data_IF_424150215292
#
_entry.id   IF_424150215292
#
_cell.length_a   1.000
_cell.length_b   1.000
_cell.length_c   1.000
_cell.angle_alpha   90.00
_cell.angle_beta   90.00
_cell.angle_gamma   90.00
#
_symmetry.space_group_name_H-M   'P 1'
#
loop_
_entity.id
_entity.type
_entity.pdbx_description
1 polymer ?
#
# COMPACT_ATOMS: atom_id res chain seq x y z
N UNK A 1 -18.47 2.68 -9.11
CA UNK A 1 -16.72 2.86 -8.21
C UNK A 1 -16.82 3.26 -6.87
N UNK A 2 -18.12 4.00 -6.18
CA UNK A 2 -17.54 4.76 -5.54
C UNK A 2 -18.16 4.05 -4.00
N UNK A 3 -18.81 3.08 -4.29
CA UNK A 3 -19.23 2.46 -2.94
C UNK A 3 -18.07 1.39 -2.23
N UNK A 4 -17.46 1.88 -1.96
CA UNK A 4 -16.37 1.45 -1.03
C UNK A 4 -15.85 1.40 0.26
N UNK A 5 -15.95 0.44 1.22
CA UNK A 5 -15.19 0.63 2.71
C UNK A 5 -13.46 1.24 2.43
N UNK A 6 -13.13 0.21 1.58
CA UNK A 6 -11.34 0.45 1.45
C UNK A 6 -11.10 0.26 -0.08
N UNK A 7 -10.02 0.88 -0.51
CA UNK A 7 -9.67 -0.16 -1.57
C UNK A 7 -8.11 0.31 -2.30
N UNK A 8 -6.75 -0.70 -3.10
CA UNK A 8 -6.34 -0.68 -2.95
C UNK A 8 -6.13 -0.73 -4.64
N UNK A 9 -4.98 0.03 -5.11
CA UNK A 9 -5.34 0.43 -6.50
C UNK A 9 -3.55 1.10 -7.07
N UNK A 10 -2.92 0.28 -7.99
CA UNK A 10 -1.95 0.43 -8.51
C UNK A 10 -1.88 1.94 -9.95
N UNK A 11 -1.54 2.76 -9.60
CA UNK A 11 -1.55 4.04 -10.69
C UNK A 11 -0.40 4.33 -11.18
N UNK A 12 -0.49 4.23 -12.82
CA UNK A 12 0.97 5.18 -13.47
C UNK A 12 1.24 6.68 -13.76
N UNK A 13 2.17 7.32 -13.21
CA UNK A 13 2.11 8.56 -13.73
C UNK A 13 3.02 9.10 -14.61
N UNK A 14 2.45 9.15 -15.86
CA UNK A 14 3.11 9.48 -17.00
C UNK A 14 3.89 10.96 -17.45
N UNK A 15 3.15 11.70 -16.61
CA UNK A 15 3.35 12.93 -16.66
C UNK A 15 2.82 14.35 -15.69
N UNK A 16 2.76 15.35 -15.46
CA UNK A 16 2.52 16.29 -14.49
C UNK A 16 1.00 16.58 -14.96
N UNK A 17 0.43 16.34 -13.85
CA UNK A 17 -1.16 16.21 -13.65
C UNK A 17 -1.84 16.86 -12.14
N UNK A 18 -2.76 16.42 -11.99
CA UNK A 18 -3.80 16.82 -10.85
C UNK A 18 -4.12 15.29 -10.51
N UNK A 19 -4.57 15.28 -9.07
CA UNK A 19 -4.93 14.07 -8.70
C UNK A 19 -6.53 13.96 -8.48
N UNK A 20 -7.48 12.40 -8.78
CA UNK A 20 -8.87 12.97 -8.64
C UNK A 20 -9.18 13.04 -7.10
N UNK A 21 -9.76 14.04 -6.54
CA UNK A 21 -10.65 14.83 -5.67
C UNK A 21 -11.89 13.42 -4.93
N UNK A 22 -11.77 12.78 -3.99
CA UNK A 22 -12.59 12.01 -3.47
C UNK A 22 -12.75 12.30 -1.89
N UNK A 23 -14.13 13.21 -2.07
CA UNK A 23 -15.01 13.67 -1.00
C UNK A 23 -15.23 12.85 0.25
N UNK A 24 -14.68 12.47 1.57
CA UNK A 24 -15.12 11.63 2.76
C UNK A 24 -14.09 10.35 2.42
N UNK A 25 -12.88 10.61 1.99
CA UNK A 25 -12.38 9.30 1.78
C UNK A 25 -10.69 9.62 2.38
N UNK A 26 -9.97 8.69 3.23
CA UNK A 26 -8.35 8.87 3.75
C UNK A 26 -7.49 8.21 2.54
N UNK A 27 -6.43 8.66 2.28
CA UNK A 27 -5.29 8.12 1.24
C UNK A 27 -4.16 8.22 1.95
N UNK A 28 -3.54 6.79 1.28
CA UNK A 28 -2.17 6.56 1.64
C UNK A 28 -1.65 6.39 0.07
N UNK A 29 -0.51 6.71 0.05
CA UNK A 29 0.29 6.46 -1.50
C UNK A 29 1.90 5.79 -1.03
N UNK A 30 2.22 5.20 -1.98
CA UNK A 30 3.28 4.92 -1.84
C UNK A 30 4.32 4.46 -3.19
N UNK A 31 4.94 5.19 -3.64
CA UNK A 31 6.12 5.27 -4.48
C UNK A 31 6.77 3.79 -4.89
N UNK A 32 6.38 2.56 -5.90
CA UNK A 32 7.07 1.69 -6.46
C UNK A 32 8.00 1.44 -7.52
N UNK A 33 8.12 2.37 -8.15
CA UNK A 33 8.67 2.28 -9.64
C UNK A 33 9.14 3.91 -9.69
N UNK A 34 10.03 4.30 -10.64
CA UNK A 34 10.59 5.94 -10.87
C UNK A 34 11.53 6.45 -9.80
N UNK A 35 11.64 7.39 -10.88
CA UNK A 35 12.19 8.47 -9.93
C UNK A 35 11.61 9.25 -8.76
N UNK A 36 12.14 10.45 -8.07
CA UNK A 36 11.28 10.73 -6.44
C UNK A 36 9.90 11.64 -7.33
N UNK A 37 8.88 11.14 -6.87
CA UNK A 37 7.97 12.45 -7.59
C UNK A 37 7.82 13.48 -6.65
N UNK A 38 7.78 14.69 -7.09
CA UNK A 38 7.53 15.70 -6.46
C UNK A 38 5.58 16.35 -6.19
N UNK A 39 5.44 16.19 -5.29
CA UNK A 39 4.28 16.69 -5.26
C UNK A 39 3.81 17.74 -4.83
N UNK A 40 2.25 18.74 -5.07
CA UNK A 40 2.26 20.05 -4.39
C UNK A 40 0.69 19.58 -3.62
N UNK A 41 0.78 20.12 -2.37
CA UNK A 41 -0.73 19.00 -1.95
C UNK A 41 -0.59 20.24 -0.57
N UNK A 42 -1.78 21.29 -1.16
CA UNK A 42 -2.64 22.14 -0.35
C UNK A 42 -1.56 23.42 -0.40
N UNK A 43 -0.71 23.25 -1.76
CA UNK A 43 -0.22 24.56 -1.56
C UNK A 43 1.47 24.02 -0.77
N UNK A 44 1.87 22.81 -0.52
CA UNK A 44 3.01 22.72 0.28
C UNK A 44 4.01 21.53 -0.51
N UNK A 45 5.25 21.86 -0.61
CA UNK A 45 5.68 20.46 -1.60
C UNK A 45 6.52 19.52 -0.91
N UNK A 46 5.57 18.21 -1.07
CA UNK A 46 6.06 17.09 -0.12
C UNK A 46 6.79 16.19 -1.85
N UNK A 47 7.83 15.43 -0.94
CA UNK A 47 8.49 14.53 -2.19
C UNK A 47 8.06 13.00 -1.78
N UNK A 48 7.31 12.33 -2.69
CA UNK A 48 7.19 10.55 -2.71
C UNK A 48 8.48 10.23 -3.39
N UNK A 49 8.85 9.41 -2.69
CA UNK A 49 10.03 8.45 -2.66
C UNK A 49 9.85 6.44 -2.17
N UNK A 50 10.77 6.06 -2.53
CA UNK A 50 10.65 4.36 -2.40
C UNK A 50 11.67 4.41 -0.75
N UNK A 51 12.01 5.79 -0.07
CA UNK A 51 12.79 5.19 1.31
C UNK A 51 11.74 5.71 1.91
N UNK A 52 10.85 6.54 2.16
CA UNK A 52 9.73 6.36 3.08
C UNK A 52 8.74 5.81 3.95
N UNK A 53 8.14 6.21 4.30
CA UNK A 53 6.75 5.00 4.82
C UNK A 53 5.45 5.98 3.70
N UNK A 54 3.96 5.66 3.45
CA UNK A 54 3.34 5.85 2.41
C UNK A 54 2.75 6.88 3.42
N UNK A 55 2.77 7.83 1.96
CA UNK A 55 2.18 9.47 2.55
C UNK A 55 0.88 9.82 2.93
N UNK A 56 0.51 9.91 3.94
CA UNK A 56 -1.21 10.14 3.85
C UNK A 56 -1.74 11.23 3.98
N UNK A 57 -2.68 11.69 3.12
CA UNK A 57 -3.59 12.78 3.05
C UNK A 57 -4.91 12.36 2.89
N UNK A 58 -5.97 13.75 2.82
CA UNK A 58 -7.29 13.99 2.59
C UNK A 58 -7.51 13.74 1.15
N UNK A 59 -8.52 13.00 1.02
CA UNK A 59 -9.10 12.74 -0.41
C UNK A 59 -9.48 13.99 -0.77
N UNK A 60 -9.83 14.96 0.06
CA UNK A 60 -10.35 16.47 -0.60
C UNK A 60 -9.29 17.20 -0.92
N UNK A 61 -7.73 16.90 -0.34
CA UNK A 61 -6.68 17.60 -0.60
C UNK A 61 -6.51 17.64 -2.23
N UNK A 62 -6.10 19.50 -2.40
CA UNK A 62 -5.71 19.67 -3.95
C UNK A 62 -4.00 18.92 -3.94
N UNK A 63 -3.81 18.28 -4.97
CA UNK A 63 -2.66 17.29 -5.55
C UNK A 63 -2.41 17.52 -6.44
N UNK A 64 -0.78 18.14 -7.03
CA UNK A 64 -0.62 17.59 -8.23
C UNK A 64 0.99 17.15 -8.18
N UNK A 65 0.71 16.29 -9.32
CA UNK A 65 2.13 15.54 -9.52
C UNK A 65 3.06 16.21 -10.26
N UNK A 66 4.41 16.05 -10.30
CA UNK A 66 5.63 16.23 -11.14
C UNK A 66 6.38 15.32 -11.03
N UNK A 67 6.25 13.93 -11.90
CA UNK A 67 6.97 13.07 -12.20
C UNK A 67 8.03 13.21 -12.75
N UNK A 68 9.25 13.06 -12.80
CA UNK A 68 10.69 12.80 -13.50
C UNK A 68 10.83 11.97 -14.56
N UNK A 69 10.21 11.91 -15.42
CA UNK A 69 9.72 10.32 -16.35
C UNK A 69 8.49 9.55 -15.90
N UNK A 70 8.24 8.13 -16.32
CA UNK A 70 7.66 7.56 -15.59
C UNK A 70 7.45 7.07 -14.12
N UNK A 71 6.54 6.93 -13.71
CA UNK A 71 6.61 6.56 -11.89
C UNK A 71 5.11 5.57 -11.79
N UNK A 72 5.37 4.80 -11.16
CA UNK A 72 4.56 3.74 -10.35
C UNK A 72 4.15 3.90 -9.19
N UNK A 73 2.92 4.04 -8.47
CA UNK A 73 2.37 4.14 -6.71
C UNK A 73 1.54 2.67 -6.70
N UNK A 74 1.07 2.75 -5.23
CA UNK A 74 0.10 2.24 -5.31
C UNK A 74 -0.46 3.34 -3.90
N UNK A 75 -2.47 3.54 -4.52
CA UNK A 75 -2.90 4.46 -3.92
C UNK A 75 -3.66 3.45 -2.50
N UNK A 76 -3.73 3.47 -1.66
CA UNK A 76 -4.55 2.91 -0.53
C UNK A 76 -5.87 3.88 -0.11
N UNK A 77 -7.18 3.40 -0.30
CA UNK A 77 -8.62 4.57 0.04
C UNK A 77 -9.08 3.75 1.03
N UNK A 78 -9.40 4.65 2.32
CA UNK A 78 -10.74 4.21 3.11
C UNK A 78 -11.59 5.11 2.78
N UNK A 79 -12.70 4.91 3.57
CA UNK A 79 -14.26 5.60 3.56
C UNK A 79 -14.44 6.38 4.90
N UNK A 80 -14.08 7.12 5.10
CA UNK A 80 -14.39 7.65 6.57
C UNK A 80 -15.93 7.64 7.66
N UNK A 81 -15.39 6.90 8.37
CA UNK A 81 -17.04 6.43 9.03
C UNK A 81 -17.11 5.20 8.96
N UNK A 82 -16.87 4.52 7.74
CA UNK A 82 -16.59 3.29 7.65
C UNK A 82 -15.45 2.33 7.75
N UNK A 83 -14.28 3.03 7.58
CA UNK A 83 -13.24 1.91 7.13
C UNK A 83 -12.34 2.79 7.61
N UNK A 84 -11.00 2.71 8.62
CA UNK A 84 -9.58 3.35 8.54
C UNK A 84 -8.89 2.50 8.68
N UNK A 85 -7.68 2.81 7.84
CA UNK A 85 -6.64 1.56 7.05
C UNK A 85 -4.98 2.72 8.00
N UNK A 86 -4.15 1.62 8.12
CA UNK A 86 -3.02 1.86 8.09
C UNK A 86 -2.42 1.06 7.31
N UNK A 87 -0.96 2.10 6.48
CA UNK A 87 0.06 1.00 5.75
C UNK A 87 1.25 1.55 6.64
N UNK A 88 2.20 0.24 6.21
CA UNK A 88 3.57 0.53 6.77
C UNK A 88 4.62 -0.61 6.12
N UNK A 89 5.39 -0.54 5.80
CA UNK A 89 6.87 -0.65 5.07
C UNK A 89 7.88 -2.36 5.78
N UNK A 90 7.75 -3.67 5.21
CA UNK A 90 8.57 -4.50 5.96
C UNK A 90 9.68 -4.76 5.41
N UNK A 91 11.05 -4.68 5.32
CA UNK A 91 11.84 -5.73 5.29
C UNK A 91 11.83 -6.61 5.76
N UNK A 92 12.28 -7.87 4.35
CA UNK A 92 12.04 -9.20 5.15
C UNK A 92 13.64 -9.62 4.25
N UNK A 93 14.18 -10.49 5.08
CA UNK A 93 15.38 -11.08 4.54
C UNK A 93 15.33 -12.21 5.13
N UNK A 94 15.78 -13.88 3.97
CA UNK A 94 15.17 -15.18 4.74
C UNK A 94 13.90 -15.27 5.83
N UNK A 95 13.76 -15.94 6.81
CA UNK A 95 12.54 -16.51 7.65
C UNK A 95 12.07 -15.36 8.57
N UNK A 96 10.12 -15.05 8.66
CA UNK A 96 10.17 -14.31 9.64
C UNK A 96 8.65 -14.79 10.05
N UNK A 97 8.33 -14.60 11.40
CA UNK A 97 6.45 -14.68 11.71
C UNK A 97 5.76 -13.26 11.13
N UNK A 98 5.34 -12.93 10.84
CA UNK A 98 4.44 -11.76 11.04
C UNK A 98 3.09 -11.92 11.34
N UNK A 99 2.81 -11.30 12.93
CA UNK A 99 0.99 -10.80 13.46
C UNK A 99 0.99 -10.13 12.56
N UNK A 100 -0.47 -10.10 11.95
CA UNK A 100 -1.45 -9.20 11.68
C UNK A 100 -2.11 -8.39 12.74
N UNK A 101 -1.94 -7.21 12.51
CA UNK A 101 -2.31 -5.79 13.26
C UNK A 101 -3.99 -5.75 12.68
N UNK A 102 -4.65 -6.10 11.72
CA UNK A 102 -5.87 -6.48 11.57
C UNK A 102 -6.43 -7.31 11.35
N UNK A 103 -8.13 -7.42 11.40
CA UNK A 103 -8.81 -8.32 10.64
C UNK A 103 -9.02 -8.27 9.52
N UNK A 104 -8.66 -7.08 8.66
CA UNK A 104 -8.87 -7.50 7.29
C UNK A 104 -7.39 -6.59 7.01
N UNK A 105 -6.37 -7.38 6.20
CA UNK A 105 -5.31 -6.81 5.43
C UNK A 105 -4.64 -6.96 4.30
N UNK A 106 -4.22 -6.39 3.70
CA UNK A 106 -3.47 -6.88 2.19
C UNK A 106 -2.45 -6.21 2.36
N UNK A 107 -1.32 -7.81 2.02
CA UNK A 107 -0.04 -7.91 1.89
C UNK A 107 0.40 -8.23 0.56
N UNK A 108 1.62 -7.04 0.06
CA UNK A 108 1.70 -6.78 -1.29
C UNK A 108 2.96 -6.51 -1.40
N UNK A 109 3.71 -7.68 -2.37
CA UNK A 109 5.38 -7.69 -2.28
C UNK A 109 6.13 -6.53 -3.27
N UNK A 110 6.38 -5.29 -2.86
CA UNK A 110 7.14 -4.40 -3.44
C UNK A 110 7.78 -4.65 -4.29
N UNK A 111 9.56 -5.46 -3.55
CA UNK A 111 10.70 -5.59 -4.45
C UNK A 111 10.64 -7.11 -3.59
N UNK A 112 11.57 -7.31 -4.29
CA UNK A 112 12.53 -8.56 -3.78
C UNK A 112 12.02 -9.82 -5.20
N UNK A 113 12.43 -10.86 -4.94
CA UNK A 113 12.15 -11.94 -5.67
C UNK A 113 11.17 -12.52 -4.80
N UNK A 114 9.94 -14.36 -5.63
CA UNK A 114 8.86 -14.19 -4.87
C UNK A 114 9.07 -14.81 -3.41
N UNK A 115 8.01 -14.59 -3.05
CA UNK A 115 8.09 -14.55 -1.31
C UNK A 115 7.02 -15.37 -1.13
N UNK A 116 7.75 -16.51 -0.22
CA UNK A 116 6.83 -17.31 0.24
C UNK A 116 5.93 -17.18 1.39
N UNK A 117 4.63 -17.25 1.57
CA UNK A 117 3.83 -17.17 2.62
C UNK A 117 3.49 -18.82 3.37
N UNK A 118 3.19 -19.09 4.14
CA UNK A 118 2.88 -20.07 4.62
C UNK A 118 1.68 -19.68 5.91
N UNK A 119 0.70 -20.71 5.90
CA UNK A 119 -0.38 -20.52 6.78
C UNK A 119 -0.79 -21.89 7.33
N UNK A 120 -1.81 -22.06 8.05
CA UNK A 120 -2.50 -23.38 8.43
C UNK A 120 -3.22 -23.80 7.06
N UNK A 121 -4.04 -23.10 6.23
CA UNK A 121 -4.21 -23.12 5.24
C UNK A 121 -3.45 -23.58 3.72
N UNK A 122 -2.24 -23.26 3.63
CA UNK A 122 -1.57 -24.00 2.89
C UNK A 122 0.34 -23.29 2.58
N UNK A 123 0.36 -23.25 1.33
CA UNK A 123 1.65 -22.48 1.39
C UNK A 123 1.10 -21.29 -0.24
N UNK A 124 0.95 -20.03 -0.05
CA UNK A 124 0.89 -19.15 -1.53
C UNK A 124 2.39 -18.61 -1.81
N UNK A 125 3.19 -18.35 -2.87
CA UNK A 125 4.01 -17.71 -3.38
C UNK A 125 3.75 -16.04 -4.37
N UNK A 126 4.05 -14.83 -3.34
CA UNK A 126 3.98 -13.74 -4.52
C UNK A 126 4.75 -13.42 -5.00
N UNK A 127 4.74 -12.92 -6.33
CA UNK A 127 5.56 -12.58 -6.75
C UNK A 127 5.77 -10.76 -7.28
N UNK A 128 6.35 -10.24 -7.73
CA UNK A 128 6.18 -9.19 -7.59
C UNK A 128 5.03 -8.16 -7.92
N UNK A 129 4.65 -7.03 -7.33
CA UNK A 129 3.70 -6.73 -7.14
C UNK A 129 2.32 -7.42 -7.15
N UNK A 130 2.56 -8.82 -6.70
CA UNK A 130 1.08 -9.47 -6.52
C UNK A 130 0.86 -9.45 -5.02
N UNK A 131 -0.11 -9.39 -4.96
CA UNK A 131 -0.79 -9.44 -3.32
C UNK A 131 -1.67 -10.26 -2.81
N UNK A 132 -1.54 -10.58 -1.20
CA UNK A 132 -2.46 -11.43 -0.62
C UNK A 132 -3.46 -11.00 0.28
N UNK A 133 -4.60 -11.11 0.13
CA UNK A 133 -5.71 -10.16 0.81
C UNK A 133 -5.61 -11.39 1.91
N UNK A 134 -6.32 -11.03 3.69
CA UNK A 134 -6.43 -11.43 3.99
C UNK A 134 -7.51 -11.10 4.92
N UNK A 135 -8.43 -11.74 5.31
CA UNK A 135 -10.02 -11.83 6.13
C UNK A 135 -9.81 -12.37 8.11
N UNK A 136 -10.92 -11.99 8.55
CA UNK A 136 -10.53 -12.42 9.86
C UNK A 136 -10.48 -13.82 10.51
N UNK A 137 -11.50 -14.36 9.61
CA UNK A 137 -10.93 -16.15 9.82
C UNK A 137 -9.47 -16.80 8.96
N UNK A 138 -8.84 -16.08 8.32
CA UNK A 138 -7.62 -16.44 8.68
C UNK A 138 -6.75 -16.42 9.56
N UNK A 139 -5.17 -16.94 9.40
CA UNK A 139 -4.44 -17.19 10.56
C UNK A 139 -4.01 -15.23 11.12
N UNK A 140 -3.82 -15.41 12.67
CA UNK A 140 -3.20 -14.17 12.58
C UNK A 140 -1.70 -13.98 12.63
N UNK A 141 -0.87 -14.99 12.86
CA UNK A 141 0.47 -15.44 12.48
C UNK A 141 0.52 -15.87 10.81
N UNK A 142 1.32 -15.30 9.85
CA UNK A 142 1.74 -15.96 9.10
C UNK A 142 3.33 -16.28 8.90
N UNK A 143 3.89 -17.58 8.32
CA UNK A 143 5.23 -17.61 7.96
C UNK A 143 5.73 -17.21 6.50
N UNK A 144 6.69 -16.07 7.02
CA UNK A 144 7.23 -15.57 5.83
C UNK A 144 8.72 -16.38 5.14
N UNK A 145 9.26 -16.56 4.01
CA UNK A 145 10.25 -16.93 3.47
C UNK A 145 10.52 -16.18 2.13
N UNK A 146 11.81 -15.28 2.46
CA UNK A 146 12.15 -14.84 1.06
C UNK A 146 13.74 -15.08 0.98
N UNK A 147 14.10 -15.46 0.00
CA UNK A 147 15.33 -15.86 -0.79
C UNK A 147 16.34 -14.40 -0.76
N UNK A 148 15.84 -13.77 -1.35
CA UNK A 148 16.35 -12.43 -1.21
C UNK A 148 15.93 -11.43 -0.48
N UNK A 149 16.44 -10.18 0.08
CA UNK A 149 15.91 -9.40 0.38
C UNK A 149 14.10 -8.76 0.11
N UNK A 150 13.49 -8.74 0.38
CA UNK A 150 12.29 -8.16 0.05
C UNK A 150 11.53 -6.82 0.89
N UNK A 151 11.13 -6.55 -0.08
CA UNK A 151 10.00 -5.27 0.58
C UNK A 151 8.62 -4.90 0.67
N UNK A 152 7.59 -5.76 1.59
CA UNK A 152 6.71 -5.62 1.77
C UNK A 152 5.59 -4.40 2.37
N UNK A 153 4.83 -4.10 1.59
CA UNK A 153 3.34 -3.51 1.91
C UNK A 153 2.27 -3.71 2.40
N UNK A 154 2.22 -3.50 4.13
CA UNK A 154 0.94 -4.02 4.62
C UNK A 154 0.02 -3.08 4.63
N UNK A 155 -1.15 -3.49 4.01
CA UNK A 155 -1.96 -2.41 4.73
C UNK A 155 -3.27 -3.06 5.32
N UNK A 156 -3.81 -2.55 6.80
CA UNK A 156 -4.78 -2.88 7.30
C UNK A 156 -5.47 -1.98 7.34
N UNK A 157 -6.47 -2.66 7.54
CA UNK A 157 -8.42 -2.34 7.31
C UNK A 157 -9.10 -2.17 8.36
N UNK A 158 -9.35 -1.55 9.53
CA UNK A 158 -10.32 -1.81 10.99
C UNK A 158 -11.69 -1.18 10.11
N UNK A 159 -13.05 -2.01 10.62
CA UNK A 159 -14.27 -1.19 10.50
C UNK A 159 -14.37 -0.12 11.59
N UNK A 160 -14.61 1.15 11.38
CA UNK A 160 -15.08 1.86 12.39
C UNK A 160 -16.44 1.41 12.75
N UNK A 161 -16.04 1.31 14.18
CA UNK A 161 -17.67 0.65 15.07
C UNK A 161 -18.48 2.17 15.60
#
# INVERSE_FOLDING_TARGET
>A
MDDFAWRVSLAELQGPGPFSIYPGVSRSLLLLEGNPVRLEIDGVTTWLDRQHPPLDFCGTANVFAHPDGRALDVGIMSRIGRCRHSCRVVQLAGKAALTRSAHTEVLMLVEGGPLRIASSTGVVALDRLESLWLEAQDDTVLHLEAAHPARLLISAFETSC
#
